data_IF_010446943546
#
_entry.id   IF_010446943546
#
_cell.length_a   1.000
_cell.length_b   1.000
_cell.length_c   1.000
_cell.angle_alpha   90.00
_cell.angle_beta   90.00
_cell.angle_gamma   90.00
#
_symmetry.space_group_name_H-M   'P 1'
#
loop_
_entity.id
_entity.type
_entity.pdbx_description
1 polymer ?
#
# COMPACT_ATOMS: atom_id res chain seq x y z
N UNK A 1 -22.92 16.41 -2.68
CA UNK A 1 -22.75 16.98 -0.89
C UNK A 1 -21.54 16.84 -0.86
N UNK A 2 -20.78 17.14 0.30
CA UNK A 2 -19.27 17.60 0.13
C UNK A 2 -18.53 16.66 0.21
N UNK A 3 -17.39 15.80 -0.71
CA UNK A 3 -16.87 14.63 -0.83
C UNK A 3 -15.08 14.73 0.34
N UNK A 4 -15.81 15.97 0.67
CA UNK A 4 -14.55 16.21 2.16
C UNK A 4 -14.51 16.28 3.10
N UNK A 5 -14.85 15.11 4.01
CA UNK A 5 -14.50 14.42 5.34
C UNK A 5 -13.22 15.80 5.97
N UNK A 6 -14.05 16.34 7.01
CA UNK A 6 -13.06 17.60 7.42
C UNK A 6 -11.75 16.78 8.25
N UNK A 7 -10.86 17.15 7.98
CA UNK A 7 -9.55 16.31 8.58
C UNK A 7 -9.38 15.74 10.08
N UNK A 8 -10.35 17.02 10.88
CA UNK A 8 -10.57 16.37 11.95
C UNK A 8 -11.45 15.21 12.41
N UNK A 9 -12.19 15.20 11.41
CA UNK A 9 -12.92 13.73 11.57
C UNK A 9 -12.47 11.83 11.34
N UNK A 10 -10.93 12.46 10.93
CA UNK A 10 -10.22 11.32 10.84
C UNK A 10 -9.79 10.70 12.11
N UNK A 11 -9.26 9.82 12.27
CA UNK A 11 -8.04 8.99 13.29
C UNK A 11 -7.45 8.28 12.80
N UNK A 12 -6.08 8.63 12.47
CA UNK A 12 -5.60 7.59 12.05
C UNK A 12 -4.71 6.98 13.39
N UNK A 13 -5.20 6.20 13.48
CA UNK A 13 -4.52 4.99 14.46
C UNK A 13 -3.37 4.81 14.25
N UNK A 14 -2.56 4.68 15.18
CA UNK A 14 -0.96 4.57 15.44
C UNK A 14 -1.01 3.09 16.11
N UNK A 15 -0.85 2.29 15.14
CA UNK A 15 -0.67 0.73 16.09
C UNK A 15 0.58 0.48 16.21
N UNK A 16 1.09 -0.38 17.58
CA UNK A 16 2.00 -0.22 17.82
C UNK A 16 1.99 -1.90 18.96
N UNK A 17 3.06 -2.46 19.10
CA UNK A 17 3.33 -4.01 19.52
C UNK A 17 1.77 -4.69 20.91
N UNK A 18 1.68 -2.90 21.67
CA UNK A 18 1.09 -3.10 22.29
C UNK A 18 -0.89 -3.13 21.92
N UNK A 19 -1.28 -2.11 21.09
CA UNK A 19 -2.18 -2.19 20.94
C UNK A 19 -2.85 -3.14 19.47
N UNK A 20 -1.64 -3.96 19.01
CA UNK A 20 -1.70 -4.67 17.43
C UNK A 20 -3.21 -5.67 17.92
N UNK A 21 -3.09 -6.86 18.52
CA UNK A 21 -4.82 -7.34 18.51
C UNK A 21 -5.73 -6.56 18.40
N UNK A 22 -6.32 -5.39 19.53
CA UNK A 22 -7.07 -4.51 19.63
C UNK A 22 -7.28 -4.23 18.12
N UNK A 23 -6.57 -3.67 17.43
CA UNK A 23 -6.30 -2.96 16.39
C UNK A 23 -7.12 -4.07 15.06
N UNK A 24 -6.68 -5.10 15.37
CA UNK A 24 -6.64 -6.37 14.57
C UNK A 24 -8.44 -6.95 14.78
N UNK A 25 -8.81 -6.69 15.82
CA UNK A 25 -9.85 -7.70 16.29
C UNK A 25 -11.20 -6.35 15.70
N UNK A 26 -10.72 -4.90 15.69
CA UNK A 26 -11.65 -3.96 14.75
C UNK A 26 -11.81 -4.32 13.23
N UNK A 27 -10.51 -4.31 12.74
CA UNK A 27 -10.82 -4.75 11.01
C UNK A 27 -11.17 -5.64 10.95
N UNK A 28 -11.01 -6.98 11.64
CA UNK A 28 -11.89 -8.12 11.78
C UNK A 28 -13.39 -7.95 11.64
N UNK A 29 -14.01 -7.01 12.52
CA UNK A 29 -15.16 -6.51 12.07
C UNK A 29 -15.75 -5.99 11.42
N UNK A 30 -14.94 -5.27 10.63
CA UNK A 30 -15.33 -4.13 9.30
C UNK A 30 -15.40 -4.35 8.43
N UNK A 31 -14.18 -5.35 7.65
CA UNK A 31 -13.68 -6.42 6.43
C UNK A 31 -14.72 -6.23 5.84
N UNK A 32 -15.95 -7.33 6.25
CA UNK A 32 -17.16 -7.29 5.30
C UNK A 32 -18.09 -6.39 4.98
N UNK A 33 -17.78 -4.95 5.82
CA UNK A 33 -18.73 -4.17 5.18
C UNK A 33 -17.95 -2.51 4.53
N UNK A 34 -16.78 -3.03 4.50
CA UNK A 34 -15.62 -2.23 4.32
C UNK A 34 -14.54 -2.71 2.92
N UNK A 35 -14.98 -3.18 2.18
CA UNK A 35 -14.31 -4.13 1.61
C UNK A 35 -13.14 -3.29 0.66
N UNK A 36 -13.21 -2.53 0.70
CA UNK A 36 -12.16 -1.35 -0.08
C UNK A 36 -10.76 -1.50 0.57
N UNK A 37 -9.36 -1.65 0.29
CA UNK A 37 -8.62 -1.81 1.44
C UNK A 37 -7.56 -1.34 0.53
N UNK A 38 -7.64 0.85 0.27
CA UNK A 38 -6.57 1.47 0.45
C UNK A 38 -5.08 0.66 0.83
N UNK A 39 -3.92 0.94 0.16
CA UNK A 39 -2.47 0.45 0.94
C UNK A 39 -1.56 1.10 0.39
N UNK A 40 -0.59 1.65 0.89
CA UNK A 40 1.10 2.29 1.00
C UNK A 40 2.17 2.16 2.44
N UNK A 41 3.11 1.93 1.83
CA UNK A 41 4.49 1.34 2.60
C UNK A 41 5.38 2.53 2.79
N UNK A 42 6.05 2.31 3.82
CA UNK A 42 7.35 3.28 4.13
C UNK A 42 8.46 2.19 4.30
N UNK A 43 9.44 2.32 3.19
CA UNK A 43 10.57 1.24 3.41
C UNK A 43 11.87 2.46 3.03
N UNK A 44 13.31 1.52 3.49
CA UNK A 44 14.58 2.47 3.65
C UNK A 44 15.08 2.60 2.23
N UNK A 45 14.15 2.65 1.26
CA UNK A 45 14.43 2.75 -0.24
C UNK A 45 15.53 2.00 -1.00
N UNK A 46 15.98 2.31 -1.95
CA UNK A 46 16.36 1.59 -2.96
C UNK A 46 18.10 1.79 -2.80
N UNK A 47 18.65 0.74 -2.68
CA UNK A 47 20.13 0.66 -2.58
C UNK A 47 21.47 -0.27 -3.18
N UNK A 48 20.05 -1.07 -3.76
CA UNK A 48 20.64 -2.29 -4.77
C UNK A 48 20.40 -2.07 -6.40
N UNK A 49 21.11 -2.23 -7.47
CA UNK A 49 20.54 -2.36 -8.82
C UNK A 49 21.40 -3.65 -9.05
N UNK A 50 20.71 -4.47 -9.77
CA UNK A 50 21.22 -5.94 -10.56
C UNK A 50 22.12 -5.61 -11.50
N UNK A 51 23.08 -5.72 -11.84
CA UNK A 51 24.01 -5.86 -13.05
C UNK A 51 23.87 -6.75 -13.91
N UNK A 52 23.72 -6.77 -15.06
CA UNK A 52 23.34 -7.98 -16.12
C UNK A 52 22.89 -7.39 -17.51
N UNK A 53 22.61 -8.74 -18.26
CA UNK A 53 21.64 -8.47 -19.19
C UNK A 53 20.42 -8.74 -19.01
N UNK A 54 19.38 -8.24 -18.94
CA UNK A 54 17.74 -8.71 -18.99
C UNK A 54 17.40 -8.58 -20.42
N UNK A 55 16.42 -9.73 -20.63
CA UNK A 55 15.25 -9.73 -21.74
C UNK A 55 14.70 -8.83 -21.93
N UNK A 56 14.25 -8.33 -20.98
CA UNK A 56 12.55 -7.62 -21.07
C UNK A 56 13.31 -6.34 -19.66
N UNK A 57 12.46 -4.86 -19.90
CA UNK A 57 12.76 -3.78 -19.05
C UNK A 57 11.76 -4.09 -17.67
N UNK A 58 10.78 -5.04 -17.86
CA UNK A 58 9.61 -5.63 -16.71
C UNK A 58 10.74 -6.90 -16.20
N UNK A 59 11.38 -7.54 -16.87
CA UNK A 59 12.75 -8.56 -16.04
C UNK A 59 13.28 -7.33 -14.76
N UNK A 60 13.94 -6.57 -15.43
CA UNK A 60 14.88 -5.72 -15.22
C UNK A 60 14.78 -5.33 -13.76
N UNK A 61 12.92 -4.64 -14.08
CA UNK A 61 12.29 -4.06 -12.63
C UNK A 61 12.07 -5.14 -11.69
N UNK A 62 11.60 -6.08 -11.90
CA UNK A 62 11.28 -7.13 -10.87
C UNK A 62 12.12 -7.56 -10.39
N UNK A 63 13.78 -7.43 -10.79
CA UNK A 63 14.71 -8.48 -10.19
C UNK A 63 15.52 -7.17 -9.71
N UNK A 64 15.36 -5.60 -9.92
CA UNK A 64 15.86 -5.27 -9.32
C UNK A 64 14.95 -4.53 -7.83
N UNK A 65 12.89 -5.28 -7.54
CA UNK A 65 12.21 -4.98 -6.74
C UNK A 65 12.85 -5.99 -5.93
N UNK A 66 13.06 -7.26 -6.55
CA UNK A 66 13.40 -8.46 -5.74
C UNK A 66 14.71 -8.28 -4.73
N UNK A 67 15.63 -7.88 -5.46
CA UNK A 67 17.06 -7.74 -4.88
C UNK A 67 16.89 -6.73 -3.28
N UNK A 68 15.93 -5.61 -3.19
CA UNK A 68 15.57 -4.60 -2.50
C UNK A 68 15.10 -5.17 -1.30
N UNK A 69 14.24 -5.61 -1.85
CA UNK A 69 12.58 -5.96 -0.71
C UNK A 69 13.54 -7.20 -0.12
N UNK A 70 14.41 -7.94 -0.78
CA UNK A 70 14.53 -9.09 0.18
C UNK A 70 15.63 -8.70 0.97
N UNK A 71 16.80 -7.68 1.07
CA UNK A 71 17.73 -6.90 1.50
C UNK A 71 16.91 -6.69 2.70
N UNK A 72 16.59 -5.13 2.31
CA UNK A 72 15.53 -4.17 3.53
C UNK A 72 14.25 -4.65 4.39
N UNK A 73 14.05 -3.70 4.85
CA UNK A 73 13.40 -4.28 6.03
C UNK A 73 11.68 -3.10 5.83
N UNK A 74 10.80 -3.43 5.97
CA UNK A 74 9.35 -2.35 5.82
C UNK A 74 9.56 -1.94 7.31
N UNK A 75 9.58 -0.73 6.58
CA UNK A 75 9.11 0.65 8.40
C UNK A 75 7.57 0.71 8.53
N UNK A 76 6.91 0.83 7.52
CA UNK A 76 5.50 1.59 8.05
C UNK A 76 4.38 0.69 6.82
N UNK A 77 3.10 0.53 7.60
CA UNK A 77 2.16 -0.04 6.52
C UNK A 77 0.95 0.98 6.78
N UNK A 78 0.33 1.45 6.11
CA UNK A 78 -1.10 2.09 5.93
C UNK A 78 -2.18 1.14 5.43
N UNK A 79 -3.23 1.49 6.46
CA UNK A 79 -4.15 0.47 5.59
C UNK A 79 -5.73 1.42 5.78
N UNK A 80 -6.34 1.94 4.58
CA UNK A 80 -7.37 2.53 4.63
C UNK A 80 -8.29 1.41 4.09
N UNK A 81 -9.67 1.11 4.75
CA UNK A 81 -10.71 0.80 4.75
C UNK A 81 -12.28 1.68 4.49
N UNK A 82 -12.85 1.04 3.11
CA UNK A 82 -14.00 1.77 2.83
C UNK A 82 -14.63 0.98 1.60
N UNK A 83 -15.64 1.44 2.12
CA UNK A 83 -17.10 0.75 1.44
C UNK A 83 -17.07 1.07 -0.15
N UNK A 84 -17.88 0.75 -0.74
CA UNK A 84 -17.96 0.54 -2.28
C UNK A 84 -18.37 2.59 -2.85
N UNK A 85 -18.79 2.77 -1.94
CA UNK A 85 -19.04 4.57 -2.00
C UNK A 85 -17.76 5.45 -1.35
N UNK A 86 -16.74 4.96 -0.83
CA UNK A 86 -15.69 5.87 -0.53
C UNK A 86 -16.19 6.19 0.84
N UNK A 87 -17.00 5.37 1.72
CA UNK A 87 -17.10 5.78 3.30
C UNK A 87 -16.48 4.94 4.14
N UNK A 88 -15.68 5.74 5.43
CA UNK A 88 -14.88 4.91 5.86
C UNK A 88 -15.57 4.93 7.45
N UNK A 89 -14.77 3.60 8.06
CA UNK A 89 -15.24 3.01 9.33
C UNK A 89 -15.22 3.68 10.77
N UNK A 90 -15.51 4.00 11.40
CA UNK A 90 -15.87 4.99 12.77
C UNK A 90 -15.70 3.96 13.64
N UNK A 91 -14.88 2.47 13.62
CA UNK A 91 -14.44 1.74 14.94
C UNK A 91 -15.36 1.83 16.10
N UNK A 92 -16.86 2.58 16.32
CA UNK A 92 -17.22 2.27 17.66
C UNK A 92 -16.97 3.58 17.95
N UNK A 93 -16.47 4.83 17.49
CA UNK A 93 -16.65 5.89 17.71
C UNK A 93 -17.21 7.08 17.15
N UNK A 94 -16.72 7.78 17.31
CA UNK A 94 -17.52 9.69 16.45
C UNK A 94 -16.53 9.52 15.35
N UNK A 95 -15.57 9.40 15.12
CA UNK A 95 -14.51 9.39 14.16
C UNK A 95 -14.21 8.48 13.44
N UNK A 96 -14.01 8.94 12.34
CA UNK A 96 -13.03 7.74 11.25
C UNK A 96 -12.19 6.95 11.23
N UNK A 97 -11.97 6.03 10.94
CA UNK A 97 -10.43 5.49 11.31
C UNK A 97 -9.77 4.72 10.48
N UNK A 98 -8.56 4.82 10.37
CA UNK A 98 -7.33 4.29 9.62
C UNK A 98 -6.51 3.92 10.32
N UNK A 99 -5.75 2.95 9.58
CA UNK A 99 -4.70 2.39 10.71
C UNK A 99 -3.16 2.67 10.03
N UNK A 100 -1.95 2.97 10.68
CA UNK A 100 -1.01 2.90 10.23
C UNK A 100 -0.03 2.03 11.13
N UNK A 101 0.33 0.92 11.20
CA UNK A 101 1.39 0.11 11.41
C UNK A 101 2.70 0.66 11.67
N UNK A 102 3.20 0.59 12.54
CA UNK A 102 4.85 0.92 13.04
C UNK A 102 5.80 -0.48 12.72
N UNK A 103 6.68 -1.08 12.12
CA UNK A 103 7.05 -2.24 12.59
C UNK A 103 8.68 -2.46 13.41
N UNK A 104 9.17 -2.70 13.76
CA UNK A 104 10.33 -2.91 15.12
C UNK A 104 11.59 -2.82 14.11
N UNK A 105 11.26 -4.29 13.34
CA UNK A 105 12.62 -4.87 13.09
C UNK A 105 13.75 -3.73 12.02
N UNK A 106 13.19 -2.66 11.77
CA UNK A 106 14.34 -1.92 10.94
C UNK A 106 15.38 -0.93 11.98
N UNK A 107 16.22 -1.39 11.59
CA UNK A 107 17.46 -0.51 12.79
C UNK A 107 18.60 0.43 11.97
N UNK A 108 18.50 1.90 12.09
CA UNK A 108 19.22 2.83 11.50
C UNK A 108 20.74 2.22 11.78
N UNK A 109 21.39 1.75 12.80
CA UNK A 109 22.27 1.66 13.35
C UNK A 109 23.00 0.32 12.62
N UNK A 110 22.56 -0.64 12.31
CA UNK A 110 22.83 -2.01 11.76
C UNK A 110 22.07 -2.59 10.52
N UNK A 111 21.33 -1.62 9.79
CA UNK A 111 20.52 -2.42 8.53
C UNK A 111 21.17 -1.33 7.31
N UNK A 112 20.87 -1.93 5.84
CA UNK A 112 21.53 -1.27 4.67
C UNK A 112 19.88 -0.12 4.89
N UNK A 113 20.16 0.64 4.36
CA UNK A 113 19.03 2.03 3.65
C UNK A 113 19.71 2.97 2.96
N UNK A 114 19.31 3.46 1.94
CA UNK A 114 19.27 4.66 1.34
C UNK A 114 19.27 5.69 2.50
N UNK A 115 20.00 6.82 2.07
CA UNK A 115 20.59 7.82 3.47
C UNK A 115 19.62 8.92 3.20
N UNK A 116 19.18 9.09 1.30
CA UNK A 116 18.08 10.28 1.29
C UNK A 116 16.87 9.87 1.98
N UNK A 117 16.29 8.52 1.82
CA UNK A 117 15.28 8.04 2.08
C UNK A 117 15.12 7.96 3.63
N UNK A 118 15.85 7.87 4.57
CA UNK A 118 16.20 7.44 5.95
C UNK A 118 15.79 9.26 6.31
N UNK A 119 16.63 10.26 5.52
CA UNK A 119 16.08 11.95 6.09
C UNK A 119 15.35 11.91 5.76
N UNK A 120 14.69 11.71 4.89
CA UNK A 120 12.78 12.17 4.17
C UNK A 120 12.18 11.30 4.92
N UNK A 121 12.13 10.62 5.58
CA UNK A 121 11.17 9.78 7.19
C UNK A 121 11.75 9.97 8.16
N UNK A 122 12.57 10.61 8.41
CA UNK A 122 12.87 11.76 9.77
C UNK A 122 12.55 13.07 9.26
N UNK A 123 12.16 13.56 8.40
CA UNK A 123 11.76 14.81 7.96
C UNK A 123 10.43 14.68 8.34
N UNK A 124 9.31 13.49 7.97
CA UNK A 124 8.30 12.92 7.87
C UNK A 124 7.61 12.81 9.13
N UNK A 125 8.79 12.31 10.54
CA UNK A 125 7.75 12.71 11.52
C UNK A 125 8.29 10.79 12.16
N UNK A 126 9.06 10.00 11.09
CA UNK A 126 9.07 8.80 11.88
C UNK A 126 10.53 8.26 13.42
N UNK A 127 9.92 7.95 14.10
CA UNK A 127 10.71 7.96 15.12
C UNK A 127 11.38 6.58 15.16
N UNK A 128 12.68 6.22 14.84
CA UNK A 128 12.79 5.05 14.57
C UNK A 128 13.12 4.32 16.14
N UNK A 129 13.71 5.45 16.82
CA UNK A 129 13.66 4.79 18.24
C UNK A 129 12.87 3.94 19.05
N UNK A 130 11.55 4.71 18.75
CA UNK A 130 10.20 4.12 19.05
C UNK A 130 9.96 3.07 18.44
N UNK A 131 10.01 2.85 16.90
CA UNK A 131 9.91 1.53 16.17
C UNK A 131 10.86 0.46 16.74
N UNK A 132 12.27 0.46 16.91
CA UNK A 132 12.49 -0.29 17.43
C UNK A 132 11.79 -0.63 19.17
N UNK A 133 11.67 0.07 19.78
CA UNK A 133 11.56 -0.40 21.26
C UNK A 133 9.97 -0.67 21.13
N UNK A 134 9.24 -0.29 20.69
CA UNK A 134 7.48 -0.33 20.51
C UNK A 134 7.21 -1.04 19.13
N UNK A 135 7.65 -1.07 18.27
CA UNK A 135 6.75 -1.49 17.06
C UNK A 135 6.83 -2.30 16.93
N UNK A 136 6.03 -2.87 16.66
CA UNK A 136 5.10 -4.34 15.94
C UNK A 136 6.12 -5.21 15.57
N UNK A 137 5.85 -6.41 15.84
CA UNK A 137 6.68 -7.63 15.20
C UNK A 137 5.97 -8.09 13.96
N UNK A 138 7.08 -8.26 13.30
CA UNK A 138 6.20 -8.64 11.60
C UNK A 138 5.85 -9.91 11.52
N UNK A 139 5.97 -10.63 12.31
CA UNK A 139 5.82 -11.94 11.85
C UNK A 139 4.47 -12.22 12.70
N UNK A 140 4.39 -11.57 13.97
CA UNK A 140 3.11 -11.64 14.68
C UNK A 140 1.99 -10.47 13.73
N UNK A 141 2.65 -9.56 12.95
CA UNK A 141 1.64 -9.15 12.60
C UNK A 141 0.94 -9.71 10.83
N UNK A 142 2.02 -10.37 10.55
CA UNK A 142 1.86 -11.44 9.24
C UNK A 142 0.55 -12.78 9.77
N UNK A 143 0.83 -13.33 11.00
CA UNK A 143 -0.37 -14.17 11.44
C UNK A 143 -1.72 -13.49 11.44
N UNK A 144 -1.63 -12.50 12.35
CA UNK A 144 -3.15 -11.88 12.50
C UNK A 144 -3.49 -11.37 11.03
N UNK A 145 -2.76 -10.60 10.12
CA UNK A 145 -3.36 -10.28 8.59
C UNK A 145 -3.97 -11.59 7.83
N UNK A 146 -3.14 -13.04 7.83
CA UNK A 146 -3.37 -14.06 7.68
C UNK A 146 -5.20 -14.70 8.23
N UNK A 147 -5.21 -14.11 9.39
CA UNK A 147 -6.48 -14.71 9.66
C UNK A 147 -7.02 -13.83 9.80
N UNK A 148 -7.05 -12.04 8.89
CA UNK A 148 -8.06 -11.25 9.19
C UNK A 148 -9.38 -11.08 8.22
N UNK A 149 -9.34 -11.76 7.15
CA UNK A 149 -10.27 -11.55 6.20
C UNK A 149 -9.82 -11.25 5.17
N UNK A 150 -8.96 -10.24 5.21
CA UNK A 150 -8.76 -9.09 3.87
C UNK A 150 -7.57 -10.22 3.09
N UNK A 151 -6.89 -10.86 3.45
CA UNK A 151 -6.16 -12.08 2.56
C UNK A 151 -6.87 -12.92 1.86
N UNK A 152 -6.52 -13.89 0.70
CA UNK A 152 -7.16 -14.86 0.13
C UNK A 152 -8.60 -14.70 -0.11
N UNK A 153 -9.34 -13.58 -0.11
CA UNK A 153 -10.76 -12.91 -0.09
C UNK A 153 -10.83 -12.46 -1.74
N UNK A 154 -12.04 -12.94 -2.33
CA UNK A 154 -12.13 -12.69 -3.86
C UNK A 154 -13.38 -11.26 -3.75
N UNK A 155 -13.98 -11.20 -2.50
CA UNK A 155 -14.36 -10.03 -2.12
C UNK A 155 -13.59 -8.68 -2.05
N UNK A 156 -12.32 -8.70 -1.45
CA UNK A 156 -11.98 -7.77 -1.08
C UNK A 156 -11.07 -7.06 -2.40
N UNK A 157 -10.64 -5.43 -2.61
CA UNK A 157 -10.48 -5.28 -3.37
C UNK A 157 -9.53 -3.79 -2.73
N UNK A 158 -8.27 -4.62 -3.53
CA UNK A 158 -7.10 -3.64 -3.44
C UNK A 158 -7.03 -2.51 -3.96
N UNK A 159 -6.34 -1.41 -3.31
CA UNK A 159 -6.47 -0.41 -4.06
C UNK A 159 -5.18 0.24 -3.63
N UNK A 160 -4.27 0.67 -4.80
CA UNK A 160 -2.53 0.98 -4.48
C UNK A 160 -2.29 2.10 -5.61
N UNK A 161 -1.34 2.73 -4.97
CA UNK A 161 -0.18 3.95 -6.01
C UNK A 161 1.22 3.14 -6.73
N UNK A 162 1.33 2.63 -7.42
CA UNK A 162 2.48 2.48 -8.08
C UNK A 162 3.24 1.47 -6.78
N UNK A 163 2.46 -0.14 -6.88
CA UNK A 163 2.92 -0.56 -5.42
C UNK A 163 3.58 -1.88 -5.48
N UNK A 164 4.16 -1.59 -6.82
CA UNK A 164 5.35 -3.16 -6.99
C UNK A 164 6.00 -3.19 -5.55
N UNK A 165 6.75 -2.17 -5.15
CA UNK A 165 7.63 -2.69 -3.93
C UNK A 165 6.43 -2.88 -2.61
N UNK A 166 5.27 -2.21 -2.47
CA UNK A 166 4.62 -2.43 -1.58
C UNK A 166 3.93 -3.92 -1.03
N UNK A 167 3.50 -4.34 -2.56
CA UNK A 167 3.22 -5.72 -2.66
C UNK A 167 4.50 -6.76 -2.56
N UNK A 168 5.48 -6.41 -3.22
CA UNK A 168 6.87 -7.06 -2.48
C UNK A 168 6.89 -6.75 -0.75
N UNK A 169 7.10 -6.45 -0.13
CA UNK A 169 6.91 -6.32 1.42
C UNK A 169 6.31 -6.63 1.89
N UNK A 170 4.66 -6.56 1.75
CA UNK A 170 3.72 -7.90 1.82
C UNK A 170 3.97 -8.75 1.85
N UNK A 171 4.40 -9.16 0.33
CA UNK A 171 4.68 -10.83 0.40
C UNK A 171 5.51 -11.26 0.90
N UNK A 172 6.67 -10.90 0.78
CA UNK A 172 7.82 -11.57 1.82
C UNK A 172 7.50 -11.41 3.11
N UNK A 173 6.95 -10.40 3.90
CA UNK A 173 6.32 -10.75 5.34
C UNK A 173 5.43 -11.75 5.40
N UNK A 174 4.29 -12.28 4.80
CA UNK A 174 3.41 -12.97 4.98
C UNK A 174 4.15 -14.39 4.20
N UNK A 175 5.17 -14.87 3.51
CA UNK A 175 5.17 -16.04 2.83
C UNK A 175 6.37 -16.19 4.16
N UNK A 176 7.22 -15.53 5.25
CA UNK A 176 8.41 -15.54 5.70
C UNK A 176 9.48 -15.98 4.77
N UNK A 177 9.65 -15.49 3.60
CA UNK A 177 10.51 -16.60 2.54
C UNK A 177 10.77 -15.18 1.79
N UNK A 178 12.05 -15.50 0.97
CA UNK A 178 12.90 -14.21 0.01
C UNK A 178 11.43 -14.31 -1.43
N UNK A 179 11.53 -13.37 -2.07
CA UNK A 179 10.40 -13.41 -3.11
C UNK A 179 11.00 -14.07 -4.25
N UNK A 180 9.84 -14.63 -5.07
CA UNK A 180 10.19 -15.83 -6.02
C UNK A 180 11.15 -15.45 -7.20
N UNK A 181 11.72 -16.42 -7.31
CA UNK A 181 12.78 -16.02 -8.38
C UNK A 181 12.53 -15.43 -10.03
N UNK A 182 11.11 -15.68 -10.36
CA UNK A 182 10.58 -15.51 -11.40
C UNK A 182 9.36 -14.38 -10.92
N UNK A 183 9.52 -13.36 -11.98
CA UNK A 183 7.91 -12.43 -12.41
C UNK A 183 7.02 -13.04 -11.72
N UNK A 184 6.82 -14.15 -13.05
CA UNK A 184 6.08 -15.11 -13.16
C UNK A 184 5.16 -15.76 -11.87
N UNK A 185 6.10 -16.05 -11.01
CA UNK A 185 6.18 -16.85 -9.68
C UNK A 185 5.23 -15.51 -8.81
N UNK A 186 6.15 -14.38 -9.16
CA UNK A 186 5.21 -13.42 -7.88
C UNK A 186 4.05 -12.91 -8.13
N UNK A 187 3.84 -12.46 -9.61
CA UNK A 187 2.12 -12.59 -10.04
C UNK A 187 0.98 -13.97 -9.52
N UNK A 188 1.83 -15.06 -9.42
CA UNK A 188 0.95 -16.15 -9.55
C UNK A 188 0.19 -15.97 -7.50
N UNK A 189 1.32 -15.53 -6.64
CA UNK A 189 1.52 -15.19 -5.26
C UNK A 189 0.49 -14.07 -5.10
N UNK A 190 1.18 -12.86 -5.76
CA UNK A 190 -0.50 -11.42 -5.95
C UNK A 190 -1.00 -11.94 -6.07
N UNK A 191 -2.20 -13.02 -6.94
CA UNK A 191 -3.30 -13.59 -7.31
C UNK A 191 -4.03 -14.15 -6.75
N UNK A 192 -3.07 -14.81 -5.84
CA UNK A 192 -3.47 -15.94 -4.52
C UNK A 192 -3.88 -15.09 -3.85
N UNK A 193 -2.80 -14.56 -2.95
CA UNK A 193 -3.42 -13.54 -1.47
C UNK A 193 -4.22 -12.51 -2.14
N UNK A 194 -4.14 -11.63 -2.79
CA UNK A 194 -4.03 -10.52 -3.53
C UNK A 194 -5.70 -10.51 -4.48
N UNK A 195 -6.76 -10.96 -4.57
CA UNK A 195 -6.70 -11.20 -5.89
C UNK A 195 -7.55 -10.24 -6.88
N UNK A 196 -8.06 -9.43 -6.45
CA UNK A 196 -8.48 -7.94 -6.81
C UNK A 196 -7.84 -7.02 -6.51
N UNK A 197 -7.08 -6.46 -7.66
CA UNK A 197 -5.71 -5.22 -7.33
C UNK A 197 -5.69 -4.09 -8.24
N UNK A 198 -6.18 -2.71 -7.83
CA UNK A 198 -6.42 -1.68 -8.84
C UNK A 198 -5.11 -0.80 -8.30
N UNK A 199 -3.81 -0.92 -9.18
CA UNK A 199 -2.48 -0.05 -9.32
C UNK A 199 -3.36 1.16 -10.06
N UNK A 200 -3.58 2.54 -9.27
CA UNK A 200 -3.99 3.84 -9.61
C UNK A 200 -2.68 4.30 -10.20
N UNK A 201 -1.78 3.89 -10.59
CA UNK A 201 -0.04 4.82 -10.82
C UNK A 201 -0.42 4.07 -12.60
N UNK A 202 -1.31 2.21 -12.62
CA UNK A 202 -1.57 1.65 -14.24
C UNK A 202 -2.93 2.50 -14.62
N UNK A 203 -4.00 3.04 -13.54
CA UNK A 203 -4.73 3.60 -14.25
C UNK A 203 -4.83 4.56 -15.20
N UNK A 204 -4.51 5.41 -14.26
CA UNK A 204 -3.27 7.00 -14.87
C UNK A 204 -3.57 6.89 -16.38
N UNK A 205 -2.73 5.86 -17.05
CA UNK A 205 -2.18 5.56 -17.97
C UNK A 205 -3.42 5.48 -18.96
N UNK A 206 -4.75 5.37 -18.90
CA UNK A 206 -5.85 5.14 -19.23
C UNK A 206 -6.20 6.56 -19.24
N UNK A 207 -6.14 7.80 -18.38
CA UNK A 207 -6.38 9.00 -18.27
C UNK A 207 -5.78 10.08 -18.86
N UNK A 208 -6.31 10.75 -20.01
CA UNK A 208 -6.00 12.07 -20.53
C UNK A 208 -5.35 12.79 -19.40
N UNK A 209 -4.33 14.05 -19.44
CA UNK A 209 -4.07 14.44 -19.11
C UNK A 209 -3.22 14.32 -17.23
N UNK A 210 -3.35 13.10 -16.81
CA UNK A 210 -3.18 12.80 -15.86
C UNK A 210 -1.73 12.37 -15.35
N UNK A 211 -0.46 12.80 -14.46
CA UNK A 211 0.52 12.73 -14.58
C UNK A 211 1.57 12.66 -12.90
N UNK A 212 2.13 12.13 -13.01
CA UNK A 212 3.19 12.51 -11.61
C UNK A 212 2.53 11.76 -10.45
N UNK A 213 3.69 11.75 -9.41
CA UNK A 213 3.71 11.62 -8.26
C UNK A 213 1.65 11.38 -7.43
N UNK A 214 1.30 10.67 -6.65
CA UNK A 214 0.03 10.14 -5.40
C UNK A 214 -0.03 11.75 -5.33
N UNK A 215 0.49 12.94 -4.76
CA UNK A 215 0.34 14.31 -4.41
C UNK A 215 -0.17 15.04 -5.68
N UNK A 216 0.56 15.00 -6.81
CA UNK A 216 0.31 15.60 -8.06
C UNK A 216 -1.25 14.75 -8.55
N UNK A 217 -1.18 14.02 -8.16
CA UNK A 217 -2.47 13.58 -9.09
C UNK A 217 -4.15 13.91 -7.94
N UNK A 218 -3.40 13.55 -6.20
CA UNK A 218 -4.57 14.25 -5.59
C UNK A 218 -4.42 15.63 -5.77
N UNK A 219 -3.57 16.73 -5.74
CA UNK A 219 -4.10 18.02 -6.66
C UNK A 219 -4.69 18.17 -7.72
N UNK A 220 -4.49 17.73 -8.49
CA UNK A 220 -5.24 17.37 -10.02
C UNK A 220 -6.65 16.73 -9.99
N UNK A 221 -6.94 16.19 -8.94
CA UNK A 221 -8.37 15.39 -8.72
C UNK A 221 -9.14 16.50 -7.78
N UNK A 222 -8.60 17.33 -7.08
CA UNK A 222 -8.58 18.27 -5.83
C UNK A 222 -9.08 17.48 -4.88
N UNK A 223 -8.34 16.33 -4.10
CA UNK A 223 -8.06 15.95 -3.00
C UNK A 223 -7.18 16.46 -1.77
N UNK A 224 -7.74 16.78 -0.72
CA UNK A 224 -6.95 16.74 0.25
C UNK A 224 -6.54 15.94 1.00
N UNK A 225 -5.28 16.13 1.17
CA UNK A 225 -4.13 15.04 2.50
C UNK A 225 -4.78 15.58 3.80
N UNK A 226 -5.11 14.50 4.22
CA UNK A 226 -5.23 14.24 5.90
C UNK A 226 -3.96 13.67 6.35
N UNK A 227 -3.27 14.36 7.55
CA UNK A 227 -2.33 13.63 8.07
C UNK A 227 -0.42 14.55 7.30
N UNK A 228 0.47 13.83 7.74
CA UNK A 228 1.42 13.90 7.64
C UNK A 228 1.47 13.00 6.07
N UNK A 229 2.78 13.94 5.51
CA UNK A 229 3.14 12.86 3.78
C UNK A 229 3.99 12.44 4.44
N UNK A 230 4.18 11.47 3.13
CA UNK A 230 5.36 10.51 3.50
C UNK A 230 5.24 9.29 5.09
N UNK A 231 4.10 9.63 5.16
CA UNK A 231 3.59 8.50 6.74
C UNK A 231 2.39 7.66 5.87
N UNK A 232 2.78 6.10 6.27
CA UNK A 232 1.73 5.37 5.11
C UNK A 232 0.42 5.13 5.39
N UNK A 233 -0.16 5.59 6.26
CA UNK A 233 -1.05 5.90 6.95
C UNK A 233 -1.87 6.72 6.38
N UNK A 234 -1.66 7.75 6.29
CA UNK A 234 -1.98 9.10 5.49
C UNK A 234 -1.41 9.17 4.19
N UNK A 235 -0.86 8.76 3.11
CA UNK A 235 -0.67 7.85 2.00
C UNK A 235 -1.00 6.90 1.36
N UNK A 236 -2.14 6.10 2.69
CA UNK A 236 -2.81 4.80 1.79
C UNK A 236 -4.89 5.90 1.84
N UNK A 237 -4.97 6.78 3.32
CA UNK A 237 -6.18 7.55 2.67
C UNK A 237 -5.88 8.82 1.40
N UNK A 238 -4.87 8.85 1.49
CA UNK A 238 -4.82 9.81 0.13
C UNK A 238 -5.51 9.19 -1.54
N UNK A 239 -4.57 7.83 -1.07
CA UNK A 239 -4.93 6.67 -2.80
C UNK A 239 -6.44 6.37 -2.53
N UNK A 240 -6.94 6.20 -1.12
CA UNK A 240 -8.18 5.62 -1.04
C UNK A 240 -8.91 6.70 -1.68
N UNK A 241 -8.92 7.89 -1.42
CA UNK A 241 -9.56 9.29 -2.02
C UNK A 241 -9.19 9.45 -3.25
N UNK A 242 -8.56 9.48 -3.91
CA UNK A 242 -7.80 9.72 -4.85
C UNK A 242 -8.42 8.35 -5.82
N UNK A 243 -8.54 7.14 -5.46
CA UNK A 243 -9.36 6.02 -6.39
C UNK A 243 -10.45 6.49 -6.85
N UNK A 244 -11.08 6.78 -5.45
CA UNK A 244 -12.76 7.18 -5.67
C UNK A 244 -13.11 8.13 -6.59
N UNK A 245 -12.14 9.74 -6.74
CA UNK A 245 -12.04 10.37 -7.57
C UNK A 245 -12.15 9.90 -8.91
N UNK A 246 -11.02 9.46 -9.27
CA UNK A 246 -10.38 8.76 -10.65
C UNK A 246 -11.45 7.71 -11.27
N UNK A 247 -11.99 7.21 -10.32
CA UNK A 247 -13.40 6.16 -10.46
C UNK A 247 -14.35 6.61 -11.35
N UNK A 248 -15.10 7.24 -10.60
CA UNK A 248 -15.98 8.36 -10.62
C UNK A 248 -15.82 9.48 -11.69
N UNK A 249 -14.61 9.78 -11.80
CA UNK A 249 -14.33 11.10 -13.26
C UNK A 249 -14.34 10.44 -14.21
N UNK A 250 -13.33 9.59 -14.74
CA UNK A 250 -12.84 8.92 -15.21
C UNK A 250 -12.75 7.29 -16.17
N UNK A 251 -13.64 6.52 -15.40
CA UNK A 251 -14.38 5.45 -15.37
C UNK A 251 -15.26 5.13 -15.40
N UNK A 252 -16.61 5.93 -15.19
CA UNK A 252 -17.88 5.87 -15.18
C UNK A 252 -17.94 5.05 -14.07
N UNK A 253 -17.22 4.52 -12.79
CA UNK A 253 -17.53 3.79 -11.98
C UNK A 253 -17.31 2.19 -12.18
N UNK A 254 -16.57 2.05 -13.09
CA UNK A 254 -16.74 0.64 -13.24
C UNK A 254 -14.79 0.57 -13.88
N UNK A 255 -13.67 -0.31 -12.97
CA UNK A 255 -12.55 -0.34 -12.87
C UNK A 255 -11.94 -1.72 -13.17
N UNK A 256 -13.22 -2.38 -13.09
CA UNK A 256 -13.04 -4.13 -13.42
C UNK A 256 -12.04 -5.00 -13.93
N UNK A 257 -12.26 -4.32 -16.02
CA UNK A 257 -11.16 -4.34 -16.64
C UNK A 257 -9.20 -4.38 -16.82
N UNK A 258 -9.53 -3.46 -15.98
CA UNK A 258 -7.89 -2.88 -15.35
C UNK A 258 -7.06 -3.66 -14.01
N UNK A 259 -8.36 -4.59 -13.49
CA UNK A 259 -7.26 -5.27 -12.32
C UNK A 259 -6.79 -6.17 -12.55
N UNK A 260 -5.21 -6.30 -11.17
CA UNK A 260 -4.95 -7.58 -11.71
C UNK A 260 -3.41 -6.87 -12.37
N UNK A 261 -3.46 -5.55 -12.84
CA UNK A 261 -2.11 -5.15 -12.91
C UNK A 261 -1.14 -4.00 -12.34
N UNK A 262 -0.21 -4.75 -11.88
CA UNK A 262 0.97 -4.15 -11.23
C UNK A 262 1.62 -2.48 -12.24
N UNK A 263 1.82 -1.58 -11.91
CA UNK A 263 2.55 -0.18 -12.90
C UNK A 263 4.05 -0.67 -12.86
N UNK A 264 4.89 -0.86 -14.51
CA UNK A 264 6.01 -0.71 -14.60
C UNK A 264 6.54 -2.90 -14.12
N UNK A 265 5.31 -3.27 -13.90
CA UNK A 265 5.62 -4.81 -13.56
C UNK A 265 4.78 -5.38 -14.43
N UNK A 266 3.07 -5.30 -14.68
CA UNK A 266 2.10 -6.27 -15.37
C UNK A 266 3.14 -6.82 -16.37
N UNK A 267 1.90 -7.50 -17.48
CA UNK A 267 2.31 -8.20 -18.54
C UNK A 267 1.33 -7.03 -19.39
N UNK A 268 2.06 -5.99 -19.88
CA UNK A 268 1.33 -5.54 -21.23
C UNK A 268 -0.10 -6.46 -21.95
N UNK A 269 -0.71 -6.65 -21.44
CA UNK A 269 -1.47 -7.72 -22.82
C UNK A 269 -2.30 -6.55 -23.70
N UNK A 270 -0.87 -6.37 -24.87
CA UNK A 270 -1.39 -4.98 -25.50
C UNK A 270 -2.75 -4.99 -26.29
N UNK A 271 -4.14 -5.28 -25.55
CA UNK A 271 -4.83 -5.21 -26.03
C UNK A 271 -5.64 -3.60 -25.87
N UNK A 272 -5.19 -2.86 -26.07
CA UNK A 272 -5.87 -1.34 -26.62
C UNK A 272 -7.23 -1.65 -27.84
N UNK A 273 -8.05 -2.57 -27.01
CA UNK A 273 -9.45 -2.27 -27.37
C UNK A 273 -10.09 -1.25 -27.58
N UNK A 274 -10.41 -0.21 -28.54
CA UNK A 274 -11.00 1.02 -28.47
C UNK A 274 -12.83 0.77 -27.99
#
# INVERSE_FOLDING_TARGET
>A
MSILQKGDSIHIREVWADNLEEEFMLIREIVDDYPYVAMDTEFPGIVARPLGNFKTSTDFHYRTLKTNVDMLKLIQLGLTFSDEFGNLPTCGTDRFCIWQFNFREFNVGIDVYAKDSIELLKQSGIDFKKNNEKGIDAQRFAELLMSSGILLNDAVHWVTFHSGYDFGYLLKLLTGQYLPETHTGFFNLISIYFPTVYDIKHLMKFCDSLHGGLNKLAELLEVERVGICHQAGSDSLLTSCTFRKLKDSFFNGSTERYAGVLYGLGFDNGTSMH
#
